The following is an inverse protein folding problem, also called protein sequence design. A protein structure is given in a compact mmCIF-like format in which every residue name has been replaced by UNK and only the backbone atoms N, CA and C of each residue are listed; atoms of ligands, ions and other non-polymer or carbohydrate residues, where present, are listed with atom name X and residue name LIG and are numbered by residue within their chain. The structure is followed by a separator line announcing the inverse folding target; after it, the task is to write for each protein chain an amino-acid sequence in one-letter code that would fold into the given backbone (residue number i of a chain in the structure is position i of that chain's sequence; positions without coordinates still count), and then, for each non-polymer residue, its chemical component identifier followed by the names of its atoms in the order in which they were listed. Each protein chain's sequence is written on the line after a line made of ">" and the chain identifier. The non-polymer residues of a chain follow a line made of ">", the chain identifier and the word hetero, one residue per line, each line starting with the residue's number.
data_IF_028025831446
#
_entry.id   IF_028025831446
#
_cell.length_a   1.000
_cell.length_b   1.000
_cell.length_c   1.000
_cell.angle_alpha   90.00
_cell.angle_beta   90.00
_cell.angle_gamma   90.00
#
_symmetry.space_group_name_H-M   'P 1'
#
loop_
_entity.id
_entity.type
_entity.pdbx_description
1 polymer ?
#
# COMPACT_ATOMS: atom_id res chain seq x y z
N UNK A 1 13.67 10.30 -12.74
CA UNK A 1 13.97 8.65 -13.06
C UNK A 1 14.44 7.43 -12.54
N UNK A 2 14.05 6.96 -11.99
CA UNK A 2 15.15 5.99 -11.01
C UNK A 2 14.91 4.48 -11.86
N UNK A 3 16.39 4.21 -12.37
CA UNK A 3 16.17 2.90 -13.06
C UNK A 3 17.03 2.08 -12.07
N UNK A 4 15.78 1.15 -11.70
CA UNK A 4 16.15 -0.04 -10.73
C UNK A 4 16.82 -1.28 -11.91
N UNK A 5 18.33 -1.42 -11.71
CA UNK A 5 19.07 -2.32 -11.81
C UNK A 5 18.69 -3.69 -11.33
N UNK A 6 18.25 -4.38 -11.88
CA UNK A 6 18.31 -5.79 -11.13
C UNK A 6 18.94 -6.30 -11.65
N UNK A 7 19.58 -6.59 -10.59
CA UNK A 7 21.14 -7.57 -10.60
C UNK A 7 20.34 -8.95 -10.47
N UNK A 8 20.50 -10.04 -12.11
CA UNK A 8 19.66 -11.23 -12.12
C UNK A 8 21.04 -11.87 -11.47
N UNK A 9 20.86 -12.67 -10.30
CA UNK A 9 21.42 -13.85 -9.75
C UNK A 9 20.74 -14.98 -10.75
N UNK A 10 21.66 -16.06 -11.06
CA UNK A 10 21.23 -17.06 -11.61
C UNK A 10 20.95 -18.15 -9.94
N UNK A 11 19.97 -17.90 -9.91
CA UNK A 11 18.91 -19.38 -9.29
C UNK A 11 19.37 -21.01 -9.76
N UNK A 12 20.72 -20.89 -9.36
CA UNK A 12 20.38 -23.19 -9.67
C UNK A 12 20.37 -23.42 -9.06
N UNK A 13 19.00 -24.02 -9.56
CA UNK A 13 17.91 -24.52 -8.80
C UNK A 13 18.53 -25.74 -8.36
N UNK A 14 18.88 -26.40 -7.15
CA UNK A 14 18.41 -27.73 -6.60
C UNK A 14 17.39 -28.02 -5.74
N UNK A 15 16.19 -27.84 -6.10
CA UNK A 15 14.99 -28.31 -5.80
C UNK A 15 14.41 -29.07 -6.95
N UNK A 16 14.61 -30.62 -6.25
CA UNK A 16 13.58 -31.76 -6.83
C UNK A 16 12.02 -31.50 -7.29
N UNK A 17 12.28 -32.21 -8.68
CA UNK A 17 10.56 -31.67 -8.93
C UNK A 17 9.97 -32.84 -8.00
N UNK A 18 9.27 -32.15 -6.80
CA UNK A 18 7.77 -32.70 -6.53
C UNK A 18 6.38 -31.89 -7.79
N UNK A 19 6.29 -33.18 -8.15
CA UNK A 19 5.06 -32.85 -8.74
C UNK A 19 3.71 -32.51 -7.65
N UNK A 20 3.44 -31.30 -8.12
CA UNK A 20 2.22 -30.58 -7.65
C UNK A 20 1.09 -29.91 -8.32
N UNK A 21 0.83 -30.90 -8.88
CA UNK A 21 -0.03 -30.29 -10.00
C UNK A 21 -1.41 -30.18 -9.18
N UNK A 22 -1.77 -28.72 -8.10
CA UNK A 22 -2.51 -28.54 -7.37
C UNK A 22 -3.55 -27.68 -8.32
N UNK A 23 -4.88 -28.40 -8.66
CA UNK A 23 -6.19 -28.31 -9.54
C UNK A 23 -6.50 -26.76 -8.79
N UNK A 24 -6.51 -25.31 -9.12
CA UNK A 24 -6.86 -24.41 -8.85
C UNK A 24 -8.13 -24.36 -9.20
N UNK A 25 -8.57 -24.74 -9.98
CA UNK A 25 -10.03 -24.86 -10.13
C UNK A 25 -10.98 -24.84 -9.88
N UNK A 26 -11.24 -25.43 -8.17
CA UNK A 26 -12.20 -25.16 -7.09
C UNK A 26 -11.33 -24.45 -5.85
N UNK A 27 -10.36 -24.15 -6.12
CA UNK A 27 -9.76 -23.42 -4.77
C UNK A 27 -10.03 -21.83 -4.59
N UNK A 28 -10.21 -22.02 -3.06
CA UNK A 28 -10.85 -20.72 -2.53
C UNK A 28 -9.87 -20.11 -2.04
N UNK A 29 -9.87 -18.84 -1.57
CA UNK A 29 -9.06 -17.64 -0.96
C UNK A 29 -10.36 -17.60 0.19
N UNK A 30 -9.98 -17.63 1.26
CA UNK A 30 -10.85 -16.50 2.73
C UNK A 30 -10.26 -15.29 2.90
N UNK A 31 -11.14 -14.51 3.15
CA UNK A 31 -10.74 -13.31 3.43
C UNK A 31 -10.46 -13.50 5.02
N UNK A 32 -9.22 -12.23 5.63
CA UNK A 32 -8.94 -12.51 6.55
C UNK A 32 -10.27 -12.21 7.39
N UNK A 33 -10.21 -13.34 8.66
CA UNK A 33 -10.43 -13.76 9.88
C UNK A 33 -10.91 -11.81 10.61
N UNK A 34 -11.42 -11.07 11.00
CA UNK A 34 -11.58 -10.11 11.18
C UNK A 34 -12.40 -9.98 12.88
N UNK A 35 -11.99 -8.93 13.95
CA UNK A 35 -12.29 -9.13 15.54
C UNK A 35 -13.88 -8.37 15.11
N UNK A 36 -14.71 -8.12 16.42
CA UNK A 36 -15.64 -7.65 16.21
C UNK A 36 -15.88 -6.19 15.95
N UNK A 37 -15.01 -5.40 15.85
CA UNK A 37 -14.62 -4.11 15.82
C UNK A 37 -14.47 -3.60 14.30
N UNK A 38 -14.44 -4.66 13.25
CA UNK A 38 -13.83 -4.81 12.01
C UNK A 38 -15.02 -5.34 11.09
N UNK A 39 -15.77 -5.95 11.67
CA UNK A 39 -17.30 -6.77 11.14
C UNK A 39 -17.84 -5.45 10.13
N UNK A 40 -17.67 -3.80 10.66
CA UNK A 40 -18.16 -3.02 9.89
C UNK A 40 -17.66 -2.62 8.82
N UNK A 41 -16.30 -2.37 8.61
CA UNK A 41 -15.25 -2.57 7.41
C UNK A 41 -15.25 -3.54 6.61
N UNK A 42 -15.58 -4.85 6.91
CA UNK A 42 -15.74 -5.86 6.07
C UNK A 42 -17.47 -6.27 5.40
N UNK A 43 -18.58 -5.73 6.45
CA UNK A 43 -19.46 -5.39 5.13
C UNK A 43 -19.67 -4.33 4.49
N UNK A 44 -18.84 -3.22 4.92
CA UNK A 44 -18.60 -1.88 3.49
C UNK A 44 -18.00 -2.93 1.89
N UNK A 45 -16.68 -3.27 2.85
CA UNK A 45 -16.28 -3.94 1.85
C UNK A 45 -17.02 -5.12 0.64
N UNK A 46 -18.02 -5.86 1.28
CA UNK A 46 -18.55 -7.12 0.90
C UNK A 46 -19.46 -5.87 -0.07
N UNK A 47 -20.63 -5.16 0.56
CA UNK A 47 -21.71 -4.20 0.02
C UNK A 47 -20.74 -3.21 -1.56
N UNK A 48 -19.66 -3.04 -0.88
CA UNK A 48 -18.99 -2.20 -2.35
C UNK A 48 -18.68 -3.50 -3.62
N UNK A 49 -17.89 -4.56 -2.93
CA UNK A 49 -17.98 -5.77 -3.98
C UNK A 49 -19.24 -6.50 -4.70
N UNK A 50 -20.09 -6.37 -4.08
CA UNK A 50 -21.11 -6.68 -4.56
C UNK A 50 -21.76 -5.95 -5.89
N UNK A 51 -21.80 -4.59 -5.58
CA UNK A 51 -22.09 -3.83 -6.80
C UNK A 51 -21.03 -3.50 -7.64
N UNK A 52 -19.83 -3.96 -7.61
CA UNK A 52 -18.85 -3.65 -8.83
C UNK A 52 -19.25 -5.26 -9.09
N UNK A 53 -19.55 -6.38 -8.20
CA UNK A 53 -20.07 -7.45 -9.29
C UNK A 53 -21.09 -7.29 -10.21
N UNK A 54 -21.89 -6.68 -10.16
CA UNK A 54 -23.31 -6.20 -10.48
C UNK A 54 -23.36 -5.87 -11.85
N UNK A 55 -22.21 -4.64 -12.13
CA UNK A 55 -21.17 -4.24 -12.91
C UNK A 55 -20.79 -4.83 -14.00
N UNK A 56 -20.03 -5.71 -13.77
CA UNK A 56 -19.36 -6.98 -14.10
C UNK A 56 -19.67 -7.60 -15.67
N UNK A 57 -19.35 -7.84 -16.85
CA UNK A 57 -19.68 -8.60 -17.56
C UNK A 57 -20.21 -9.61 -16.87
N UNK A 58 -21.47 -10.88 -17.41
CA UNK A 58 -21.82 -11.91 -16.96
C UNK A 58 -20.76 -13.14 -16.55
N UNK A 59 -20.23 -13.16 -17.42
CA UNK A 59 -19.10 -14.80 -17.10
C UNK A 59 -17.80 -14.43 -16.64
N UNK A 60 -18.07 -13.20 -15.87
CA UNK A 60 -16.74 -12.59 -14.73
C UNK A 60 -17.44 -12.43 -13.62
N UNK A 61 -18.91 -12.38 -13.34
CA UNK A 61 -19.60 -11.87 -12.33
C UNK A 61 -19.16 -13.33 -11.09
N UNK A 62 -18.88 -13.08 -10.24
CA UNK A 62 -18.17 -14.28 -9.09
C UNK A 62 -20.11 -14.13 -8.46
N UNK A 63 -20.82 -15.42 -8.45
CA UNK A 63 -21.75 -15.74 -8.35
C UNK A 63 -21.77 -16.86 -6.80
N UNK A 64 -20.66 -17.22 -6.55
CA UNK A 64 -20.02 -18.66 -5.70
C UNK A 64 -20.04 -17.71 -4.61
N UNK A 65 -19.72 -16.49 -4.53
CA UNK A 65 -19.62 -15.38 -2.89
C UNK A 65 -20.88 -15.95 -1.87
N UNK A 66 -20.82 -16.56 -0.94
CA UNK A 66 -22.15 -16.43 0.26
C UNK A 66 -21.39 -15.48 1.05
N UNK A 67 -21.90 -14.38 0.76
CA UNK A 67 -22.14 -13.05 1.75
C UNK A 67 -23.30 -13.21 3.05
N UNK A 68 -23.49 -14.07 3.01
CA UNK A 68 -24.53 -14.54 4.46
C UNK A 68 -23.73 -14.05 5.83
N UNK A 69 -24.68 -13.54 7.10
CA UNK A 69 -24.37 -13.20 7.86
C UNK A 69 -24.92 -14.32 9.15
N UNK A 70 -23.52 -15.93 8.75
CA UNK A 70 -23.28 -16.36 9.70
C UNK A 70 -22.42 -15.97 10.86
N UNK A 71 -22.43 -16.63 12.04
CA UNK A 71 -22.00 -15.94 12.94
C UNK A 71 -20.39 -16.18 12.92
N UNK A 72 -20.06 -16.19 11.88
CA UNK A 72 -18.29 -16.03 11.26
C UNK A 72 -18.09 -15.17 10.50
N UNK A 73 -17.53 -14.01 10.28
CA UNK A 73 -17.44 -13.14 9.92
C UNK A 73 -15.71 -13.66 8.63
N UNK A 74 -16.27 -14.21 7.57
CA UNK A 74 -15.62 -14.68 6.55
C UNK A 74 -15.88 -15.27 5.37
N UNK A 75 -15.79 -13.99 4.67
CA UNK A 75 -16.18 -14.38 3.17
C UNK A 75 -15.42 -15.10 1.93
N UNK A 76 -15.31 -16.11 1.26
CA UNK A 76 -14.88 -16.49 0.58
C UNK A 76 -14.54 -16.48 -1.23
N UNK A 77 -13.62 -16.61 -1.53
CA UNK A 77 -13.66 -15.82 -3.15
C UNK A 77 -12.86 -16.89 -3.86
N UNK A 78 -13.27 -17.32 -4.65
CA UNK A 78 -12.24 -18.36 -5.75
C UNK A 78 -10.81 -17.71 -6.06
N UNK A 79 -10.05 -18.61 -5.82
CA UNK A 79 -8.80 -18.16 -6.62
C UNK A 79 -8.67 -18.08 -7.63
N UNK A 80 -9.32 -18.64 -9.06
CA UNK A 80 -9.69 -18.58 -10.08
C UNK A 80 -10.17 -17.00 -11.02
N UNK A 81 -11.29 -16.80 -9.61
CA UNK A 81 -11.64 -15.76 -10.17
C UNK A 81 -10.99 -14.35 -9.96
N UNK A 82 -9.44 -14.70 -8.72
CA UNK A 82 -8.61 -13.69 -8.12
C UNK A 82 -7.55 -13.35 -9.54
N UNK A 83 -7.53 -14.29 -10.13
CA UNK A 83 -6.36 -14.94 -11.41
C UNK A 83 -6.87 -13.80 -12.66
N UNK A 84 -8.72 -14.54 -12.77
CA UNK A 84 -9.51 -13.40 -13.40
C UNK A 84 -9.65 -12.30 -13.92
N UNK A 85 -9.83 -11.13 -12.42
CA UNK A 85 -9.92 -10.05 -12.19
C UNK A 85 -8.10 -9.31 -12.24
N UNK A 86 -6.96 -10.55 -12.48
CA UNK A 86 -5.96 -9.93 -12.50
C UNK A 86 -5.69 -9.52 -13.84
N UNK A 87 -6.38 -9.82 -14.87
CA UNK A 87 -6.20 -8.76 -16.27
C UNK A 87 -6.88 -8.00 -16.05
N UNK A 88 -8.06 -7.55 -15.89
CA UNK A 88 -9.25 -6.65 -15.83
C UNK A 88 -8.22 -5.24 -15.04
N UNK A 89 -9.11 -4.33 -15.84
CA UNK A 89 -9.05 -2.66 -15.42
C UNK A 89 -9.57 -2.39 -14.03
N UNK A 90 -9.69 -3.41 -13.43
CA UNK A 90 -10.40 -2.77 -12.15
C UNK A 90 -9.36 -2.90 -11.13
N UNK A 91 -9.75 -1.66 -10.10
CA UNK A 91 -8.59 -1.33 -9.51
C UNK A 91 -8.97 -1.04 -8.08
N UNK A 92 -8.64 -0.98 -6.72
CA UNK A 92 -8.61 -0.52 -5.80
C UNK A 92 -7.92 0.49 -5.57
N UNK A 93 -8.73 2.19 -4.86
CA UNK A 93 -7.97 2.79 -4.79
C UNK A 93 -8.09 3.10 -2.78
N UNK A 94 -7.22 3.49 -2.49
CA UNK A 94 -6.84 4.28 -1.02
C UNK A 94 -6.18 5.27 -0.69
N UNK A 95 -7.30 6.22 -0.17
CA UNK A 95 -6.68 7.65 0.18
C UNK A 95 -6.44 7.90 1.24
N UNK A 96 -5.48 7.92 2.01
CA UNK A 96 -5.29 8.13 3.79
C UNK A 96 -4.62 9.49 3.84
N UNK A 97 -5.54 10.16 4.74
CA UNK A 97 -5.14 11.68 4.72
C UNK A 97 -5.47 11.95 6.08
N UNK A 98 -4.35 12.75 6.47
CA UNK A 98 -3.66 13.35 7.92
C UNK A 98 -5.24 13.74 8.14
N UNK A 99 -5.85 13.49 9.41
CA UNK A 99 -7.39 13.74 10.31
C UNK A 99 -6.90 15.94 10.79
N UNK A 100 -6.29 16.09 11.00
CA UNK A 100 -5.76 17.47 10.79
C UNK A 100 -5.82 18.55 9.96
N UNK A 101 -5.65 17.41 8.71
CA UNK A 101 -5.70 18.68 7.59
C UNK A 101 -7.27 18.78 7.00
N UNK A 102 -7.49 17.99 7.60
CA UNK A 102 -9.39 18.05 7.04
C UNK A 102 -10.07 18.70 8.44
N UNK A 103 -9.41 19.29 9.49
CA UNK A 103 -10.54 19.55 10.38
C UNK A 103 -10.97 21.56 9.85
N UNK A 104 -12.25 21.96 10.31
CA UNK A 104 -12.16 23.19 10.13
C UNK A 104 -11.41 23.83 10.11
N UNK A 105 -10.53 25.26 9.72
CA UNK A 105 -10.27 26.20 9.91
C UNK A 105 -11.33 26.79 10.79
N UNK A 106 -11.12 27.88 11.42
CA UNK A 106 -11.93 29.05 11.82
C UNK A 106 -13.48 29.92 11.50
N UNK A 107 -13.32 29.48 9.73
CA UNK A 107 -14.02 29.49 8.14
C UNK A 107 -15.36 28.43 8.84
N UNK A 108 -15.64 27.22 9.60
CA UNK A 108 -16.56 26.73 9.24
C UNK A 108 -17.26 25.59 7.89
N UNK A 109 -16.06 25.75 7.28
CA UNK A 109 -16.45 25.16 6.13
C UNK A 109 -15.51 23.87 6.34
N UNK A 110 -16.77 22.64 6.04
CA UNK A 110 -16.43 21.14 6.02
C UNK A 110 -15.43 20.57 5.27
N UNK A 111 -14.28 20.21 5.54
CA UNK A 111 -13.26 19.98 4.40
C UNK A 111 -13.23 18.43 4.35
N UNK A 112 -14.15 17.59 5.39
CA UNK A 112 -14.44 16.66 5.14
C UNK A 112 -15.24 15.82 3.64
N UNK A 113 -16.14 17.26 3.48
CA UNK A 113 -17.37 17.31 2.63
C UNK A 113 -16.97 17.50 1.16
N UNK A 114 -15.84 18.42 1.20
CA UNK A 114 -15.14 19.13 0.34
C UNK A 114 -14.47 18.27 -0.15
N UNK A 115 -13.75 17.52 0.63
CA UNK A 115 -12.90 15.97 0.00
C UNK A 115 -13.46 15.11 -0.93
N UNK A 116 -14.72 14.59 -0.46
CA UNK A 116 -15.31 13.50 -0.55
C UNK A 116 -15.89 14.06 -2.14
N UNK A 117 -16.74 15.08 -2.55
CA UNK A 117 -16.88 16.17 -3.32
C UNK A 117 -15.87 16.43 -4.53
N UNK A 118 -14.39 15.88 -4.06
CA UNK A 118 -13.52 16.62 -5.01
C UNK A 118 -12.97 15.00 -5.72
N UNK A 119 -13.20 14.17 -4.86
CA UNK A 119 -13.21 12.46 -5.15
C UNK A 119 -14.00 12.50 -6.00
N UNK A 120 -15.55 12.46 -5.59
CA UNK A 120 -16.91 12.53 -7.22
C UNK A 120 -16.46 13.15 -7.96
N UNK A 121 -16.24 14.77 -8.38
CA UNK A 121 -15.80 15.23 -9.09
C UNK A 121 -14.87 14.58 -9.89
N UNK A 122 -13.70 14.00 -9.63
CA UNK A 122 -12.83 13.37 -10.73
C UNK A 122 -13.67 12.27 -11.34
N UNK A 123 -14.62 11.82 -11.22
CA UNK A 123 -15.43 10.58 -11.98
C UNK A 123 -16.48 11.51 -12.65
N UNK A 124 -16.85 12.76 -12.38
CA UNK A 124 -17.46 13.59 -13.20
C UNK A 124 -16.90 13.91 -14.71
N UNK A 125 -15.23 14.25 -14.29
CA UNK A 125 -14.47 14.90 -15.21
C UNK A 125 -13.76 13.61 -16.14
N UNK A 126 -14.33 12.25 -15.62
CA UNK A 126 -13.87 10.84 -16.09
C UNK A 126 -14.52 10.07 -16.46
N UNK A 127 -15.95 10.19 -17.38
CA UNK A 127 -16.86 9.39 -17.60
C UNK A 127 -16.68 7.86 -18.40
N UNK A 128 -15.45 7.87 -18.31
CA UNK A 128 -15.06 6.40 -19.17
C UNK A 128 -14.39 5.52 -17.64
N UNK A 129 -14.65 6.38 -16.35
CA UNK A 129 -14.40 5.55 -14.65
C UNK A 129 -15.48 5.78 -14.41
N UNK A 130 -15.98 4.87 -13.17
CA UNK A 130 -16.66 4.60 -12.21
C UNK A 130 -16.25 4.98 -10.94
N UNK A 131 -16.68 5.36 -10.08
CA UNK A 131 -16.16 5.17 -8.63
C UNK A 131 -17.17 4.36 -7.77
N UNK A 132 -16.95 3.45 -7.02
CA UNK A 132 -17.62 2.81 -6.28
C UNK A 132 -17.23 2.96 -4.98
N UNK A 133 -17.73 3.90 -3.24
CA UNK A 133 -17.39 4.24 -2.70
C UNK A 133 -17.54 2.87 -1.67
N UNK A 134 -16.30 2.33 -0.95
CA UNK A 134 -16.49 1.54 0.23
C UNK A 134 -16.28 2.48 1.22
N UNK A 135 -17.47 2.22 1.93
CA UNK A 135 -17.32 3.27 3.38
C UNK A 135 -16.84 3.52 4.13
N UNK A 136 -16.18 4.51 4.62
CA UNK A 136 -15.42 4.78 5.40
C UNK A 136 -15.15 4.10 6.41
N UNK A 137 -13.99 3.96 6.93
CA UNK A 137 -13.74 3.41 8.63
C UNK A 137 -12.81 4.39 8.80
N UNK A 138 -12.90 4.61 10.35
CA UNK A 138 -11.68 5.20 11.51
C UNK A 138 -11.28 4.46 11.90
N UNK A 139 -9.76 4.05 11.28
CA UNK A 139 -9.22 2.83 11.73
C UNK A 139 -8.57 3.80 13.30
N UNK A 140 -9.21 3.20 14.25
CA UNK A 140 -8.34 3.68 15.47
C UNK A 140 -7.06 2.57 15.57
N UNK A 141 -5.97 2.85 15.44
CA UNK A 141 -4.68 1.73 16.01
C UNK A 141 -4.56 2.23 17.29
N UNK A 142 -4.61 1.17 18.07
CA UNK A 142 -3.94 2.02 19.41
C UNK A 142 -2.71 0.58 19.97
N UNK A 143 -1.60 1.37 20.60
CA UNK A 143 -0.60 0.57 20.45
C UNK A 143 -0.65 -0.32 21.85
N UNK A 144 -0.01 -1.23 22.28
CA UNK A 144 -0.27 -1.68 23.60
C UNK A 144 -0.08 -1.41 24.49
N UNK A 145 0.41 0.24 24.58
CA UNK A 145 0.78 1.07 25.55
C UNK A 145 -0.58 1.67 25.73
N UNK A 146 -1.20 1.74 25.39
CA UNK A 146 -2.42 3.16 25.24
C UNK A 146 -2.36 4.17 25.03
N UNK A 147 -0.35 4.43 24.16
CA UNK A 147 -0.43 5.61 23.86
C UNK A 147 -0.16 5.61 22.32
N UNK A 148 -1.24 6.73 21.92
CA UNK A 148 -1.29 6.72 20.26
C UNK A 148 -0.54 7.52 19.63
N UNK A 149 1.09 7.06 19.48
CA UNK A 149 2.08 7.17 18.44
C UNK A 149 1.70 7.82 17.07
N UNK A 150 0.61 7.01 16.41
CA UNK A 150 0.35 7.18 15.08
C UNK A 150 -0.18 8.68 15.14
N UNK A 151 -0.12 9.63 13.58
CA UNK A 151 -0.71 10.63 13.34
C UNK A 151 -2.32 9.53 13.11
N UNK A 152 -3.18 10.22 13.74
CA UNK A 152 -4.55 10.41 13.28
C UNK A 152 -4.90 10.52 11.74
N UNK A 153 -5.49 9.75 11.32
CA UNK A 153 -5.51 9.77 9.48
C UNK A 153 -7.16 9.19 9.32
N UNK A 154 -7.63 9.37 8.15
CA UNK A 154 -8.72 8.97 7.28
C UNK A 154 -8.66 8.36 6.76
N UNK A 155 -9.15 7.42 6.09
CA UNK A 155 -8.44 6.09 5.19
C UNK A 155 -9.89 6.16 4.21
N UNK A 156 -9.80 6.66 3.16
CA UNK A 156 -10.97 6.46 2.22
C UNK A 156 -10.85 5.24 0.78
N UNK A 157 -11.87 4.67 0.72
CA UNK A 157 -11.59 3.68 0.27
C UNK A 157 -12.38 3.38 -1.23
N UNK A 158 -11.96 2.57 -2.63
CA UNK A 158 -13.03 3.13 -3.40
C UNK A 158 -12.73 1.79 -4.39
N UNK A 159 -13.56 1.82 -5.38
CA UNK A 159 -13.13 0.79 -6.16
C UNK A 159 -13.57 1.06 -7.67
N UNK A 160 -12.88 1.44 -8.56
CA UNK A 160 -12.28 2.07 -9.90
C UNK A 160 -12.88 1.15 -10.99
N UNK A 161 -13.60 1.19 -11.57
CA UNK A 161 -13.51 0.18 -13.01
C UNK A 161 -14.22 1.14 -14.03
N UNK A 162 -14.09 0.56 -15.26
CA UNK A 162 -14.52 1.50 -16.50
C UNK A 162 -16.23 1.43 -16.37
N UNK A 163 -16.62 2.28 -16.66
CA UNK A 163 -18.47 1.97 -17.26
C UNK A 163 -18.77 1.46 -17.98
N UNK A 164 -18.00 0.89 -19.45
CA UNK A 164 -18.34 0.50 -20.51
C UNK A 164 -17.49 -0.87 -20.50
N UNK A 165 -18.32 -1.88 -20.28
CA UNK A 165 -17.93 -3.71 -20.38
C UNK A 165 -16.86 -3.48 -21.11
N UNK A 166 -17.16 -3.07 -22.16
CA UNK A 166 -16.26 -3.48 -23.67
C UNK A 166 -14.29 -2.94 -23.52
N UNK A 167 -14.85 -2.16 -22.62
CA UNK A 167 -13.19 -1.80 -22.12
C UNK A 167 -12.74 -2.97 -21.15
N UNK A 168 -13.54 -3.76 -20.36
CA UNK A 168 -13.02 -4.38 -19.23
C UNK A 168 -12.70 -5.79 -20.36
N UNK A 169 -11.69 -5.76 -21.29
CA UNK A 169 -11.07 -6.77 -21.73
C UNK A 169 -9.92 -7.08 -21.54
N UNK A 170 -8.88 -8.49 -20.95
CA UNK A 170 -7.47 -8.38 -20.76
C UNK A 170 -6.98 -7.66 -21.93
N UNK A 171 -5.80 -7.12 -21.41
CA UNK A 171 -4.40 -6.63 -22.02
C UNK A 171 -4.89 -5.00 -22.12
N UNK A 172 -6.20 -4.21 -21.42
CA UNK A 172 -5.82 -2.78 -21.36
C UNK A 172 -5.61 -2.13 -20.26
N UNK A 173 -5.14 -2.97 -19.09
CA UNK A 173 -5.06 -3.11 -17.52
C UNK A 173 -3.88 -2.50 -17.42
N UNK A 174 -2.19 -2.39 -18.39
CA UNK A 174 -1.05 -1.55 -17.68
C UNK A 174 -1.17 0.06 -18.43
N UNK A 175 -2.40 0.02 -19.49
CA UNK A 175 -2.42 0.96 -20.11
C UNK A 175 -3.29 2.27 -18.68
N UNK A 176 -4.54 0.98 -18.89
CA UNK A 176 -5.36 2.34 -17.68
C UNK A 176 -4.70 2.45 -15.94
N UNK A 177 -3.77 1.64 -15.75
CA UNK A 177 -3.43 1.79 -14.39
C UNK A 177 -2.73 2.91 -14.53
N UNK A 178 -1.86 3.36 -15.52
CA UNK A 178 -0.83 4.56 -15.65
C UNK A 178 -1.74 5.54 -15.83
N UNK A 179 -3.00 5.84 -16.85
CA UNK A 179 -4.19 6.56 -16.80
C UNK A 179 -4.69 7.17 -15.73
N UNK A 180 -4.72 6.01 -14.78
CA UNK A 180 -5.59 6.30 -13.53
C UNK A 180 -4.52 7.19 -12.32
N UNK A 181 -3.49 6.12 -12.77
CA UNK A 181 -2.21 7.04 -11.60
C UNK A 181 -2.09 8.44 -11.82
N UNK A 182 -1.95 8.81 -13.23
CA UNK A 182 -1.31 10.48 -13.22
C UNK A 182 -2.76 10.99 -13.31
N UNK A 183 -3.91 10.26 -13.43
CA UNK A 183 -5.23 11.52 -13.49
C UNK A 183 -5.54 11.49 -12.08
N UNK A 184 -5.48 10.69 -11.33
CA UNK A 184 -6.26 10.90 -9.68
C UNK A 184 -4.76 11.31 -8.91
N UNK A 185 -3.95 11.27 -9.40
CA UNK A 185 -2.76 11.71 -8.19
C UNK A 185 -2.90 13.05 -8.88
N UNK A 186 -2.64 13.81 -10.11
CA UNK A 186 -2.89 15.09 -10.34
C UNK A 186 -3.90 15.39 -9.71
N UNK A 187 -5.34 14.80 -9.51
CA UNK A 187 -6.32 15.50 -9.28
C UNK A 187 -6.31 15.79 -7.92
N UNK A 188 -5.81 14.62 -6.95
CA UNK A 188 -5.77 14.82 -5.37
C UNK A 188 -5.15 15.78 -5.04
N UNK A 189 -3.86 16.32 -5.59
CA UNK A 189 -2.85 17.30 -6.00
C UNK A 189 -3.30 18.74 -5.87
N UNK A 190 -4.49 18.52 -6.56
CA UNK A 190 -4.90 20.22 -6.51
C UNK A 190 -5.75 20.30 -5.33
N UNK A 191 -6.53 19.07 -4.60
CA UNK A 191 -7.05 19.26 -3.63
C UNK A 191 -5.97 19.60 -2.54
N UNK A 192 -4.79 19.17 -2.64
CA UNK A 192 -3.82 19.34 -1.44
C UNK A 192 -3.50 21.04 -1.75
N UNK A 193 -3.35 21.24 -2.54
CA UNK A 193 -2.90 22.76 -2.00
C UNK A 193 -3.45 23.65 -1.79
N UNK A 194 -5.00 23.00 -1.78
CA UNK A 194 -6.46 24.33 -0.95
C UNK A 194 -6.24 23.87 0.87
N UNK A 195 -5.73 22.65 1.14
CA UNK A 195 -5.33 22.28 2.45
C UNK A 195 -4.43 23.14 3.19
N UNK A 196 -4.32 23.59 4.61
CA UNK A 196 -3.40 23.91 5.37
C UNK A 196 -2.18 23.35 5.72
N UNK A 197 -1.85 22.69 4.64
CA UNK A 197 -0.53 22.03 5.25
C UNK A 197 0.30 23.08 5.64
N UNK A 198 0.84 23.71 6.65
CA UNK A 198 1.87 23.70 7.14
C UNK A 198 2.97 22.96 6.85
N UNK A 199 4.01 23.51 6.78
CA UNK A 199 5.62 22.59 7.17
C UNK A 199 5.76 21.68 8.78
N UNK A 200 4.75 21.97 9.44
CA UNK A 200 4.42 20.95 10.62
C UNK A 200 3.40 19.53 10.82
N UNK A 201 2.87 19.87 9.56
CA UNK A 201 1.71 18.67 8.70
C UNK A 201 2.82 17.58 8.06
N UNK A 202 3.84 18.03 7.73
CA UNK A 202 4.96 16.89 6.84
C UNK A 202 4.51 17.54 4.99
N UNK A 203 4.09 18.58 4.74
CA UNK A 203 4.34 19.10 3.51
C UNK A 203 3.38 18.18 2.82
N UNK A 204 3.80 17.68 1.56
CA UNK A 204 3.28 16.89 0.49
C UNK A 204 2.97 15.27 1.44
N UNK A 205 3.39 15.15 2.37
CA UNK A 205 3.02 13.86 3.13
C UNK A 205 1.53 14.00 3.83
N UNK A 206 0.47 15.14 3.67
CA UNK A 206 -0.84 14.93 3.91
C UNK A 206 -1.46 13.64 3.59
N UNK A 207 -1.03 13.20 2.32
CA UNK A 207 -2.08 12.92 1.68
C UNK A 207 -1.27 11.21 0.91
N UNK A 208 -1.19 10.48 1.50
CA UNK A 208 -0.84 8.89 0.61
C UNK A 208 -2.19 8.28 0.19
N UNK A 209 -1.96 7.86 -1.43
CA UNK A 209 -2.50 7.49 -2.25
C UNK A 209 -1.96 6.04 -3.12
N UNK A 210 -2.79 4.94 -2.92
CA UNK A 210 -2.42 3.84 -3.09
C UNK A 210 -3.36 3.13 -4.23
N UNK A 211 -3.12 3.17 -5.87
CA UNK A 211 -4.21 2.29 -6.59
C UNK A 211 -3.14 1.10 -6.74
N UNK A 212 -4.50 -0.25 -6.15
CA UNK A 212 -3.75 -1.82 -6.73
C UNK A 212 -4.95 -2.20 -7.59
N UNK A 213 -4.94 -3.29 -8.17
CA UNK A 213 -5.59 -4.21 -9.29
C UNK A 213 -6.84 -4.70 -7.82
N UNK A 214 -7.95 -4.93 -7.90
CA UNK A 214 -8.71 -5.41 -7.29
C UNK A 214 -8.47 -6.67 -6.69
N UNK A 215 -7.82 -7.24 -7.69
CA UNK A 215 -7.51 -8.55 -7.46
C UNK A 215 -6.67 -9.08 -6.51
N UNK A 216 -5.08 -8.03 -6.80
CA UNK A 216 -4.73 -7.78 -5.60
C UNK A 216 -4.43 -7.23 -4.35
N UNK A 217 -5.82 -6.97 -4.10
CA UNK A 217 -6.50 -5.96 -2.87
C UNK A 217 -7.09 -7.44 -1.82
N UNK A 218 -8.01 -8.01 -2.89
CA UNK A 218 -8.91 -9.13 -2.52
C UNK A 218 -7.58 -10.66 -1.91
N UNK A 219 -6.58 -10.76 -2.82
CA UNK A 219 -5.65 -11.72 -2.48
C UNK A 219 -5.32 -11.74 -0.67
N UNK A 220 -5.65 -12.67 -0.21
CA UNK A 220 -4.30 -12.91 1.09
C UNK A 220 -3.10 -12.65 1.28
N UNK A 221 -2.75 -11.62 2.06
CA UNK A 221 -1.55 -12.03 2.49
C UNK A 221 -0.74 -12.27 3.75
N UNK A 222 -0.37 -13.44 3.63
CA UNK A 222 0.13 -14.39 4.58
C UNK A 222 1.63 -13.71 5.25
N UNK A 223 2.22 -13.08 4.09
CA UNK A 223 3.54 -12.78 5.30
C UNK A 223 3.96 -11.33 4.55
N UNK A 224 5.14 -10.64 5.56
CA UNK A 224 4.73 -9.12 5.34
C UNK A 224 6.69 -9.13 5.91
N UNK A 225 7.58 -8.61 4.71
CA UNK A 225 8.85 -8.69 5.08
C UNK A 225 8.88 -6.78 5.09
N UNK A 226 10.04 -6.54 6.06
CA UNK A 226 10.12 -5.13 5.93
C UNK A 226 11.39 -5.33 6.44
N UNK A 227 12.29 -4.29 5.77
CA UNK A 227 13.21 -3.85 5.81
C UNK A 227 14.06 -2.88 7.49
N UNK A 228 15.25 -3.23 7.87
CA UNK A 228 15.36 -2.72 9.06
C UNK A 228 15.70 -1.15 8.87
N UNK A 229 16.77 -1.10 8.69
CA UNK A 229 17.57 0.53 8.69
C UNK A 229 16.25 1.05 7.71
N UNK A 230 16.22 2.68 8.20
CA UNK A 230 15.11 3.48 8.09
C UNK A 230 14.18 2.61 7.45
N UNK A 231 13.28 2.25 8.27
CA UNK A 231 11.94 1.27 8.00
C UNK A 231 11.23 1.11 9.40
N UNK A 232 11.95 0.05 9.87
CA UNK A 232 11.22 -0.48 11.05
C UNK A 232 12.30 0.47 11.90
N UNK A 233 13.62 1.06 11.94
CA UNK A 233 13.93 1.75 13.26
C UNK A 233 14.58 2.74 11.73
N UNK A 234 14.68 3.94 12.66
CA UNK A 234 15.26 5.77 12.27
C UNK A 234 16.22 5.52 11.83
N UNK A 235 17.46 4.80 12.30
CA UNK A 235 19.06 4.81 12.22
C UNK A 235 19.35 4.00 10.94
N UNK A 236 20.49 4.34 10.76
CA UNK A 236 21.45 3.50 9.58
C UNK A 236 21.99 2.83 10.51
N UNK A 237 21.72 1.59 10.95
CA UNK A 237 23.03 0.90 11.50
C UNK A 237 24.22 1.01 12.23
N UNK A 238 24.87 0.79 10.54
CA UNK A 238 26.11 0.50 10.25
C UNK A 238 26.44 1.78 10.73
N UNK A 239 25.95 3.14 9.67
CA UNK A 239 26.80 4.67 10.05
C UNK A 239 26.67 4.62 11.80
N UNK A 240 25.94 4.35 12.63
CA UNK A 240 25.89 4.41 14.02
C UNK A 240 26.67 3.31 15.01
N UNK A 241 27.60 2.47 14.61
CA UNK A 241 28.72 1.51 14.64
C UNK A 241 29.77 2.63 14.43
N UNK A 242 29.86 3.42 12.96
CA UNK A 242 31.01 4.16 12.62
C UNK A 242 31.54 5.30 13.38
N UNK A 243 30.08 5.88 14.18
CA UNK A 243 30.13 7.06 15.23
C UNK A 243 30.86 6.53 16.43
N UNK A 244 30.86 5.44 16.59
CA UNK A 244 31.23 5.21 17.98
C UNK A 244 33.09 5.01 18.03
N UNK A 245 33.80 5.06 16.71
CA UNK A 245 34.91 5.15 16.39
C UNK A 245 35.74 6.22 15.56
N UNK A 246 34.39 7.49 15.72
CA UNK A 246 34.99 8.74 15.21
C UNK A 246 35.12 8.66 13.61
N UNK A 247 34.70 7.46 12.91
CA UNK A 247 34.50 7.16 11.24
C UNK A 247 32.86 7.50 10.71
N UNK A 248 31.89 8.06 11.58
CA UNK A 248 30.69 8.39 10.84
C UNK A 248 30.40 8.99 9.41
N UNK A 249 31.58 10.15 9.51
CA UNK A 249 31.48 10.91 8.46
C UNK A 249 31.56 10.04 7.10
N UNK A 250 32.68 9.43 7.09
CA UNK A 250 33.46 8.38 5.87
C UNK A 250 32.15 7.48 5.45
N UNK A 251 31.74 6.57 6.40
CA UNK A 251 30.69 5.51 6.32
C UNK A 251 29.41 6.34 5.57
N UNK A 252 29.10 7.59 6.23
CA UNK A 252 27.60 8.01 5.93
C UNK A 252 28.05 8.56 4.28
N UNK A 253 29.56 9.57 4.08
CA UNK A 253 29.31 9.87 2.42
C UNK A 253 29.51 8.32 1.37
N UNK A 254 30.06 7.39 1.75
CA UNK A 254 29.99 5.74 1.27
C UNK A 254 28.21 5.61 1.15
N UNK A 255 27.52 5.79 2.20
CA UNK A 255 25.91 5.16 2.18
C UNK A 255 25.18 5.72 1.36
N UNK A 256 25.58 7.29 1.48
CA UNK A 256 24.45 8.00 0.23
C UNK A 256 25.04 7.95 -1.33
N UNK A 257 25.94 7.62 -1.34
CA UNK A 257 26.89 7.32 -2.47
C UNK A 257 25.85 6.29 -3.28
N UNK A 258 25.71 4.86 -2.55
CA UNK A 258 25.15 4.03 -2.56
C UNK A 258 23.49 4.03 -3.26
N UNK A 259 23.00 5.11 -1.92
CA UNK A 259 21.36 5.61 -2.13
C UNK A 259 21.07 6.14 -3.74
N UNK A 260 22.03 7.20 -4.08
CA UNK A 260 22.10 8.08 -5.06
C UNK A 260 22.35 6.58 -6.62
N UNK A 261 22.65 5.65 -6.38
CA UNK A 261 23.41 4.56 -7.06
C UNK A 261 24.29 4.83 -7.97
N UNK A 262 25.41 5.65 -7.09
CA UNK A 262 26.71 6.26 -7.96
C UNK A 262 27.64 4.42 -7.63
N UNK A 263 27.72 3.74 -6.41
CA UNK A 263 28.21 2.94 -6.25
C UNK A 263 27.27 1.49 -6.03
N UNK A 264 27.70 0.09 -6.61
CA UNK A 264 26.87 -0.76 -6.25
C UNK A 264 26.62 -1.15 -4.99
N UNK A 265 25.63 -2.01 -4.61
CA UNK A 265 25.38 -2.50 -3.43
C UNK A 265 26.31 -2.87 -2.71
N UNK A 266 27.21 -4.17 -3.44
CA UNK A 266 28.42 -4.97 -2.95
C UNK A 266 29.37 -4.69 -2.68
N UNK A 267 30.04 -3.26 -3.34
CA UNK A 267 30.88 -2.66 -3.56
C UNK A 267 30.71 -1.51 -1.84
N UNK A 268 29.68 -0.73 -2.04
CA UNK A 268 29.14 0.41 -0.93
C UNK A 268 29.33 -0.91 0.57
N UNK A 269 28.63 -1.94 0.58
CA UNK A 269 28.88 -3.24 2.54
C UNK A 269 30.06 -3.04 2.67
N UNK A 270 31.16 -3.66 1.43
CA UNK A 270 32.50 -4.07 1.88
C UNK A 270 33.43 -2.87 2.41
N UNK A 271 32.91 -1.56 1.29
CA UNK A 271 33.84 -0.57 1.62
C UNK A 271 33.66 -0.17 3.32
N UNK A 272 32.14 0.09 3.76
CA UNK A 272 31.77 0.53 4.76
C UNK A 272 32.05 -0.50 5.91
N UNK A 273 31.96 -1.83 5.75
CA UNK A 273 32.49 -2.87 6.34
C UNK A 273 33.81 -2.73 6.81
N UNK A 274 34.91 -2.54 5.69
CA UNK A 274 36.20 -2.45 6.05
C UNK A 274 36.47 -1.24 6.70
N UNK A 275 36.13 -0.63 6.32
CA UNK A 275 35.84 1.24 7.48
C UNK A 275 36.25 0.76 8.80
N UNK A 276 34.77 0.24 9.27
CA UNK A 276 34.88 -0.67 10.87
C UNK A 276 35.81 -1.79 11.78
N UNK A 277 37.08 -1.80 10.96
CA UNK A 277 37.98 -2.45 11.80
C UNK A 277 38.49 -2.03 12.80
N UNK A 278 38.52 -2.75 13.88
CA UNK A 278 39.00 -2.12 14.95
C UNK A 278 37.97 -1.71 16.09
N UNK A 279 36.82 -1.72 15.74
CA UNK A 279 35.43 -1.14 16.46
C UNK A 279 35.19 -2.68 17.45
N UNK A 280 35.01 -1.95 18.72
CA UNK A 280 34.25 -3.05 19.63
C UNK A 280 33.26 -3.71 19.25
N UNK A 281 33.09 -5.34 19.47
CA UNK A 281 31.70 -5.87 19.46
C UNK A 281 30.73 -5.31 20.67
N UNK A 282 31.44 -4.66 21.41
CA UNK A 282 30.58 -4.20 22.82
C UNK A 282 29.52 -3.14 22.41
N UNK A 283 29.82 -2.46 21.22
CA UNK A 283 29.37 -1.21 20.21
C UNK A 283 27.99 -1.53 19.71
N UNK A 284 27.95 -2.70 19.70
CA UNK A 284 26.40 -3.24 19.20
C UNK A 284 25.64 -3.20 20.06
N UNK A 285 26.36 -3.89 21.40
CA UNK A 285 25.17 -3.65 22.76
C UNK A 285 24.36 -2.18 23.21
N UNK A 286 25.48 -1.45 22.59
CA UNK A 286 25.18 0.05 23.51
C UNK A 286 24.11 0.46 22.06
N UNK A 287 24.29 0.16 20.67
CA UNK A 287 23.22 0.35 19.91
C UNK A 287 21.87 0.01 19.99
N UNK A 288 22.00 -1.14 20.51
CA UNK A 288 20.52 -1.98 20.77
C UNK A 288 20.19 -1.73 22.35
N UNK A 289 20.36 -0.82 22.94
CA UNK A 289 20.01 0.00 23.94
C UNK A 289 19.37 0.90 23.17
N UNK A 290 20.01 1.50 22.51
CA UNK A 290 19.37 3.16 22.04
C UNK A 290 18.33 2.98 21.11
N UNK A 291 17.68 1.60 20.39
CA UNK A 291 16.94 1.56 19.69
C UNK A 291 15.50 1.06 20.12
#
# INVERSE_FOLDING_TARGET
>A
MTKNTTTNYQNNAILASQDTSISLSTATANFASFGSGMTAHLKAWISALQKANDLLPSHLRFDDIDFEAGAHESGKISLSLIEQLEALPVFALSVVVQKQALLPVESGEDKKAAFEAHIAEWATQNPLWQIIKVVRSTDTLQDRTGSDRLTPVLTYRYILMPTDTATMQPGKKAAAARLLDDGITSHLRQFIETLPITDKLGGDAAIDCHIVSLAKMLRPHRVAVFDMDSTLIEQEVIVELAKQANIGDQVSEITEAAMRGEIDFDTSFSERVALLEGVSKEALDQIQQQL
#
